data_IF_242892469970
#
_entry.id   IF_242892469970
#
_cell.length_a   1.000
_cell.length_b   1.000
_cell.length_c   1.000
_cell.angle_alpha   90.00
_cell.angle_beta   90.00
_cell.angle_gamma   90.00
#
_symmetry.space_group_name_H-M   'P 1'
#
loop_
_entity.id
_entity.type
_entity.pdbx_description
1 polymer ?
#
# COMPACT_ATOMS: atom_id res chain seq x y z
N UNK A 1 25.13 -69.20 -38.89
CA UNK A 1 25.71 -67.55 -37.61
C UNK A 1 24.92 -66.21 -37.86
N UNK A 2 24.14 -66.25 -38.90
CA UNK A 2 23.18 -65.08 -39.41
C UNK A 2 22.05 -64.99 -38.32
N UNK A 3 21.49 -66.02 -37.61
CA UNK A 3 19.96 -65.84 -37.12
C UNK A 3 20.54 -65.65 -35.87
N UNK A 4 21.48 -66.21 -34.63
CA UNK A 4 21.45 -65.38 -33.55
C UNK A 4 22.40 -63.78 -33.35
N UNK A 5 22.44 -63.50 -34.63
CA UNK A 5 23.17 -61.80 -34.14
C UNK A 5 21.66 -60.83 -34.46
N UNK A 6 20.43 -61.49 -35.45
CA UNK A 6 19.29 -60.74 -35.58
C UNK A 6 18.27 -60.78 -33.77
N UNK A 7 18.39 -62.42 -33.15
CA UNK A 7 17.39 -62.12 -32.24
C UNK A 7 18.18 -61.39 -30.83
N UNK A 8 19.82 -61.12 -30.71
CA UNK A 8 20.36 -60.71 -30.04
C UNK A 8 19.32 -58.93 -30.49
N UNK A 9 20.40 -58.30 -31.68
CA UNK A 9 19.56 -56.94 -31.91
C UNK A 9 18.26 -56.30 -32.15
N UNK A 10 17.09 -57.60 -31.52
CA UNK A 10 15.70 -57.26 -30.94
C UNK A 10 15.80 -57.23 -30.06
N UNK A 11 16.38 -57.83 -29.20
CA UNK A 11 16.18 -57.90 -27.40
C UNK A 11 16.90 -56.66 -27.38
N UNK A 12 17.93 -56.11 -27.84
CA UNK A 12 18.34 -54.71 -27.81
C UNK A 12 18.02 -53.80 -28.13
N UNK A 13 17.15 -53.69 -28.52
CA UNK A 13 16.39 -52.74 -29.58
C UNK A 13 14.78 -52.54 -28.33
N UNK A 14 14.47 -53.81 -27.61
CA UNK A 14 13.11 -53.88 -27.19
C UNK A 14 13.83 -53.27 -25.47
N UNK A 15 15.05 -53.58 -24.91
CA UNK A 15 15.30 -52.58 -23.62
C UNK A 15 15.72 -51.40 -24.29
N UNK A 16 16.28 -50.79 -24.95
CA UNK A 16 16.68 -49.58 -25.18
C UNK A 16 15.06 -48.67 -25.52
N UNK A 17 14.21 -49.09 -25.99
CA UNK A 17 12.86 -48.34 -26.02
C UNK A 17 12.19 -48.50 -25.05
N UNK A 18 12.44 -49.32 -23.83
CA UNK A 18 11.52 -50.08 -22.66
C UNK A 18 12.40 -48.89 -21.68
N UNK A 19 13.33 -48.64 -21.90
CA UNK A 19 14.80 -47.65 -20.76
C UNK A 19 14.18 -46.38 -20.95
N UNK A 20 13.87 -46.11 -22.58
CA UNK A 20 13.67 -44.56 -23.21
C UNK A 20 12.32 -44.03 -23.11
N UNK A 21 11.41 -44.80 -22.64
CA UNK A 21 9.71 -45.13 -22.23
C UNK A 21 10.13 -44.62 -20.68
N UNK A 22 10.39 -45.11 -19.88
CA UNK A 22 10.40 -44.98 -18.67
C UNK A 22 10.96 -44.10 -17.93
N UNK A 23 12.62 -43.40 -19.00
CA UNK A 23 12.97 -41.90 -18.70
C UNK A 23 12.49 -40.68 -19.38
N UNK A 24 11.15 -40.97 -20.51
CA UNK A 24 10.33 -39.75 -20.67
C UNK A 24 9.04 -39.60 -19.65
N UNK A 25 8.69 -40.70 -19.17
CA UNK A 25 7.94 -40.84 -18.30
C UNK A 25 8.39 -40.12 -16.85
N UNK A 26 9.65 -40.39 -16.25
CA UNK A 26 9.99 -39.82 -15.46
C UNK A 26 10.05 -38.06 -15.59
N UNK A 27 10.33 -37.26 -16.99
CA UNK A 27 11.12 -36.67 -17.61
C UNK A 27 9.55 -35.56 -16.94
N UNK A 28 8.30 -35.95 -17.56
CA UNK A 28 7.05 -35.52 -17.59
C UNK A 28 6.40 -35.55 -15.96
N UNK A 29 6.71 -36.39 -15.53
CA UNK A 29 6.38 -36.10 -13.73
C UNK A 29 6.70 -35.48 -13.35
N UNK A 30 8.53 -35.17 -13.24
CA UNK A 30 9.46 -34.08 -13.38
C UNK A 30 8.64 -32.67 -13.23
N UNK A 31 8.66 -32.50 -14.57
CA UNK A 31 8.42 -31.35 -15.31
C UNK A 31 6.75 -31.01 -14.59
N UNK A 32 5.75 -32.24 -14.58
CA UNK A 32 4.49 -31.66 -13.76
C UNK A 32 4.64 -30.65 -12.54
N UNK A 33 5.37 -31.48 -11.77
CA UNK A 33 5.82 -31.41 -10.43
C UNK A 33 6.25 -30.08 -10.10
N UNK A 34 7.37 -29.89 -11.28
CA UNK A 34 8.03 -28.41 -11.06
C UNK A 34 6.92 -27.36 -11.73
N UNK A 35 6.26 -27.70 -11.97
CA UNK A 35 5.01 -26.58 -12.88
C UNK A 35 3.95 -25.90 -11.71
N UNK A 36 3.54 -27.02 -11.00
CA UNK A 36 3.11 -27.57 -9.79
C UNK A 36 3.32 -26.38 -8.76
N UNK A 37 4.85 -26.63 -8.46
CA UNK A 37 5.62 -26.30 -7.56
C UNK A 37 5.27 -24.50 -7.85
N UNK A 38 5.98 -24.02 -9.15
CA UNK A 38 6.17 -22.63 -9.83
C UNK A 38 4.72 -22.51 -9.61
N UNK A 39 3.56 -22.79 -9.68
CA UNK A 39 2.39 -22.32 -10.23
C UNK A 39 2.13 -21.75 -8.32
N UNK A 40 1.99 -22.74 -7.77
CA UNK A 40 1.82 -22.59 -6.01
C UNK A 40 2.72 -21.48 -6.03
N UNK A 41 3.77 -21.36 -6.12
CA UNK A 41 4.98 -20.13 -5.40
C UNK A 41 4.53 -19.01 -6.11
N UNK A 42 4.19 -18.89 -7.32
CA UNK A 42 3.19 -17.65 -7.80
C UNK A 42 2.08 -17.64 -7.49
N UNK A 43 1.35 -18.66 -6.95
CA UNK A 43 0.11 -17.82 -5.97
C UNK A 43 0.65 -16.99 -4.85
N UNK A 44 0.95 -18.18 -4.20
CA UNK A 44 1.58 -17.75 -2.88
C UNK A 44 1.97 -16.22 -2.66
N UNK A 45 2.97 -15.91 -3.75
CA UNK A 45 3.77 -14.22 -3.95
C UNK A 45 2.83 -13.43 -4.50
N UNK A 46 1.99 -14.08 -5.20
CA UNK A 46 0.55 -12.72 -5.35
C UNK A 46 -0.56 -12.61 -4.40
N UNK A 47 -0.95 -13.91 -3.42
CA UNK A 47 -1.44 -13.49 -2.44
C UNK A 47 -0.92 -12.78 -1.27
N UNK A 48 0.24 -12.96 -0.92
CA UNK A 48 1.24 -11.68 -0.35
C UNK A 48 1.22 -10.56 -1.05
N UNK A 49 1.62 -10.77 -1.96
CA UNK A 49 1.71 -9.11 -2.68
C UNK A 49 0.51 -8.25 -2.45
N UNK A 50 -0.30 -9.16 -2.63
CA UNK A 50 -2.29 -8.51 -2.24
C UNK A 50 -1.98 -7.92 -1.06
N UNK A 51 -1.52 -8.86 -0.13
CA UNK A 51 -2.54 -8.69 1.32
C UNK A 51 -1.09 -7.46 1.72
N UNK A 52 -0.38 -7.61 1.24
CA UNK A 52 0.97 -6.61 1.55
C UNK A 52 0.55 -4.97 1.21
N UNK A 53 0.04 -5.15 -0.04
CA UNK A 53 -0.74 -3.70 -0.51
C UNK A 53 -1.72 -3.86 0.26
N UNK A 54 -2.73 -4.20 0.86
CA UNK A 54 -3.95 -4.14 1.07
C UNK A 54 -3.59 -3.56 2.31
N UNK A 55 -2.48 -4.35 3.27
CA UNK A 55 -2.02 -3.46 4.33
C UNK A 55 -1.64 -2.05 4.53
N UNK A 56 -0.74 -2.40 3.40
CA UNK A 56 0.23 -0.51 3.10
C UNK A 56 -1.01 0.31 2.40
N UNK A 57 -1.89 0.19 2.04
CA UNK A 57 -2.31 0.99 0.98
C UNK A 57 -3.82 1.43 1.96
N UNK A 58 -3.85 0.80 3.32
CA UNK A 58 -4.54 1.33 4.10
C UNK A 58 -3.98 1.77 5.08
N UNK A 59 -2.06 2.31 5.02
CA UNK A 59 -1.69 2.40 5.81
C UNK A 59 -1.08 3.54 5.37
N UNK A 60 -0.89 3.93 3.58
CA UNK A 60 -0.17 5.29 3.58
C UNK A 60 -0.60 5.16 1.16
N UNK A 61 -1.23 4.53 0.64
CA UNK A 61 -1.40 4.60 -0.83
C UNK A 61 -2.24 5.51 -0.92
N UNK A 62 -3.60 5.57 -0.36
CA UNK A 62 -5.20 6.30 -1.39
C UNK A 62 -5.21 6.92 -0.36
N UNK A 63 -5.54 6.65 0.93
CA UNK A 63 -6.05 7.19 1.96
C UNK A 63 -5.35 8.33 2.66
N UNK A 64 -5.28 9.11 2.68
CA UNK A 64 -4.61 10.25 3.26
C UNK A 64 -4.96 10.51 4.88
N UNK A 65 -6.09 10.40 4.91
CA UNK A 65 -6.98 10.10 6.33
C UNK A 65 -5.91 10.29 7.80
N UNK A 66 -6.01 8.92 7.62
CA UNK A 66 -5.21 8.55 9.17
C UNK A 66 -4.03 9.47 9.25
N UNK A 67 -3.34 9.63 8.32
CA UNK A 67 -1.70 10.66 8.42
C UNK A 67 -2.74 12.27 8.64
N UNK A 68 -3.44 12.53 7.98
CA UNK A 68 -4.18 14.38 7.87
C UNK A 68 -4.67 14.55 9.15
N UNK A 69 -4.81 13.31 9.93
CA UNK A 69 -5.49 13.48 10.85
C UNK A 69 -4.80 13.38 11.99
N UNK A 70 -4.01 12.42 12.45
CA UNK A 70 -2.79 12.33 13.51
C UNK A 70 -2.10 13.92 13.19
N UNK A 71 -1.70 14.36 12.01
CA UNK A 71 -1.17 15.57 12.23
C UNK A 71 -1.81 17.21 12.50
N UNK A 72 -3.23 16.64 12.37
CA UNK A 72 -4.16 18.17 12.69
C UNK A 72 -3.85 18.01 13.84
N UNK A 73 -3.95 16.83 14.40
CA UNK A 73 -4.21 16.80 16.31
C UNK A 73 -2.48 17.42 17.07
N UNK A 74 -1.76 17.00 16.09
CA UNK A 74 0.11 16.97 16.73
C UNK A 74 0.62 18.55 16.16
N UNK A 75 -0.12 18.78 14.73
CA UNK A 75 0.49 20.13 14.16
C UNK A 75 -0.58 21.10 13.56
N UNK A 76 -1.68 20.52 13.97
CA UNK A 76 -3.13 21.43 13.71
C UNK A 76 -2.95 22.71 13.71
N UNK A 77 -2.21 23.37 14.42
CA UNK A 77 -2.03 25.03 15.00
C UNK A 77 -1.05 25.39 13.81
N UNK A 78 -0.45 24.73 12.58
CA UNK A 78 0.81 25.25 12.13
C UNK A 78 0.31 24.69 10.57
N UNK A 79 -1.17 23.61 10.23
CA UNK A 79 -2.07 23.51 9.31
C UNK A 79 -1.64 22.59 8.61
N UNK A 80 -0.51 21.93 9.35
CA UNK A 80 0.18 20.90 8.00
C UNK A 80 -0.65 19.64 7.20
N UNK A 81 -1.51 19.58 8.31
CA UNK A 81 -2.97 18.73 7.77
C UNK A 81 -3.22 18.77 6.07
N UNK A 82 -3.37 20.50 5.99
CA UNK A 82 -3.85 20.40 4.97
C UNK A 82 -3.23 20.94 3.56
N UNK A 83 -1.61 21.01 4.02
CA UNK A 83 -0.47 20.80 2.79
C UNK A 83 -0.65 18.97 2.17
N UNK A 84 -1.08 18.32 3.57
CA UNK A 84 -1.06 16.71 2.66
C UNK A 84 -1.91 16.83 1.98
N UNK A 85 -3.16 17.30 1.80
CA UNK A 85 -4.47 17.13 1.52
C UNK A 85 -4.23 17.86 -0.01
N UNK A 86 -3.55 18.83 -0.33
CA UNK A 86 -2.92 19.89 -1.57
C UNK A 86 -3.52 21.41 -1.30
N UNK A 87 -4.48 21.40 -0.17
CA UNK A 87 -4.58 22.76 0.02
C UNK A 87 -3.33 23.43 0.94
N UNK A 88 -2.43 24.12 -0.09
CA UNK A 88 -1.69 24.96 -0.14
C UNK A 88 -2.16 26.22 0.13
N UNK A 89 -3.34 27.18 0.19
CA UNK A 89 -3.56 28.33 0.41
C UNK A 89 -4.11 28.00 1.71
N UNK A 90 -4.58 27.18 2.48
CA UNK A 90 -5.79 27.14 3.24
C UNK A 90 -4.70 27.10 4.32
N UNK A 91 -3.78 26.25 4.12
CA UNK A 91 -2.38 25.56 4.81
C UNK A 91 -2.02 26.72 5.13
N UNK A 92 -1.17 27.89 4.40
CA UNK A 92 -0.56 28.92 4.07
C UNK A 92 -1.28 30.03 5.11
N UNK A 93 -2.60 30.05 4.90
CA UNK A 93 -3.49 31.21 5.95
C UNK A 93 -3.65 30.53 7.28
N UNK A 94 -3.68 29.44 7.18
CA UNK A 94 -3.49 28.81 9.02
C UNK A 94 -2.46 29.22 9.57
N UNK A 95 -1.43 29.05 8.62
CA UNK A 95 -0.35 29.60 9.84
C UNK A 95 0.06 31.14 9.41
N UNK A 96 -0.07 31.46 8.62
CA UNK A 96 -0.08 32.86 8.79
C UNK A 96 -1.13 33.35 9.96
N UNK A 97 -2.26 32.72 10.66
CA UNK A 97 -2.86 33.39 11.58
C UNK A 97 -2.24 32.93 12.88
N UNK A 98 -1.61 31.52 12.57
CA UNK A 98 -1.05 31.46 13.70
C UNK A 98 0.54 32.36 13.91
N UNK A 99 1.08 32.65 13.12
CA UNK A 99 2.21 33.32 13.40
C UNK A 99 1.69 34.81 13.18
N UNK A 100 0.77 35.32 13.48
CA UNK A 100 0.12 36.53 13.48
C UNK A 100 -0.11 36.39 14.70
N UNK A 101 -0.83 35.60 15.37
CA UNK A 101 -1.42 35.77 16.78
C UNK A 101 -0.32 35.95 17.90
N UNK A 102 0.81 34.54 17.40
CA UNK A 102 2.23 34.50 18.30
C UNK A 102 2.81 36.14 18.30
N UNK A 103 2.71 36.80 17.23
CA UNK A 103 2.92 37.88 16.88
C UNK A 103 2.50 39.13 17.51
N UNK A 104 1.55 39.01 18.10
CA UNK A 104 0.00 39.60 18.90
C UNK A 104 0.33 38.92 20.56
N UNK A 105 0.65 37.97 20.90
CA UNK A 105 0.89 37.31 21.86
C UNK A 105 2.15 38.15 22.42
N UNK A 106 3.49 38.34 21.81
CA UNK A 106 4.87 38.73 22.23
C UNK A 106 4.13 39.99 22.21
N UNK A 107 3.80 40.65 21.13
CA UNK A 107 3.85 42.33 20.82
C UNK A 107 2.94 43.05 22.11
N UNK A 108 1.87 42.60 22.36
CA UNK A 108 0.39 43.04 23.20
C UNK A 108 -0.21 42.58 24.54
N UNK A 109 0.62 41.13 24.63
CA UNK A 109 -0.36 40.26 26.05
C UNK A 109 -1.41 39.89 25.86
N UNK A 110 -1.72 40.33 24.71
CA UNK A 110 -3.46 39.57 24.55
C UNK A 110 -3.60 38.71 23.41
N UNK A 111 -2.47 37.61 23.08
CA UNK A 111 -2.82 37.18 22.05
C UNK A 111 -3.31 35.86 23.15
N UNK A 112 -2.83 35.51 24.10
CA UNK A 112 -3.05 34.61 24.71
C UNK A 112 -5.02 33.82 24.74
N UNK A 113 -5.26 35.10 24.16
CA UNK A 113 -6.97 34.88 24.27
C UNK A 113 -7.20 34.22 22.55
N UNK A 114 -6.00 34.51 21.30
CA UNK A 114 -6.23 33.82 20.03
C UNK A 114 -5.40 32.85 19.88
N UNK A 115 -4.38 32.81 20.65
CA UNK A 115 -3.35 31.75 20.04
C UNK A 115 -3.74 29.78 20.20
N UNK A 116 -4.89 29.84 20.75
CA UNK A 116 -5.44 28.69 21.05
C UNK A 116 -6.27 28.15 19.59
N UNK A 117 -6.89 29.56 18.80
CA UNK A 117 -7.98 29.31 18.01
C UNK A 117 -7.49 28.32 16.69
N UNK A 118 -6.21 28.50 16.32
CA UNK A 118 -5.84 27.35 15.18
C UNK A 118 -5.83 26.10 15.89
N UNK A 119 -5.24 25.84 16.80
CA UNK A 119 -5.01 24.69 17.60
C UNK A 119 -6.18 23.62 17.80
N UNK A 120 -7.14 24.88 18.07
CA UNK A 120 -8.75 23.94 18.07
C UNK A 120 -8.95 23.84 16.40
N UNK A 121 -8.80 24.42 15.58
CA UNK A 121 -9.57 24.37 14.11
C UNK A 121 -8.54 23.00 14.20
N UNK A 122 -7.61 22.72 14.34
CA UNK A 122 -6.75 21.74 13.73
C UNK A 122 -7.32 19.96 14.55
N UNK A 123 -7.16 20.57 15.86
CA UNK A 123 -7.93 18.95 16.44
C UNK A 123 -9.51 18.71 16.38
N UNK A 124 -9.98 20.17 15.93
CA UNK A 124 -11.43 19.63 14.76
C UNK A 124 -11.10 18.77 13.83
N UNK A 125 -10.47 19.38 12.78
CA UNK A 125 -10.33 18.89 11.89
C UNK A 125 -9.73 17.30 11.81
N UNK A 126 -8.99 16.98 12.59
CA UNK A 126 -8.12 15.85 13.24
C UNK A 126 -9.25 14.89 13.56
N UNK A 127 -10.14 15.00 14.46
CA UNK A 127 -11.38 13.85 15.03
C UNK A 127 -12.35 13.61 13.75
N UNK A 128 -12.79 14.76 13.07
CA UNK A 128 -13.60 14.60 12.14
C UNK A 128 -12.55 13.89 10.41
N UNK A 129 -11.50 13.79 10.48
CA UNK A 129 -10.87 13.01 9.94
C UNK A 129 -10.52 11.37 9.63
N UNK A 130 -10.17 11.67 11.20
CA UNK A 130 -10.13 9.98 11.76
C UNK A 130 -11.54 9.56 11.69
N UNK A 131 -12.67 10.41 12.59
CA UNK A 131 -14.22 9.51 12.30
C UNK A 131 -14.68 9.41 11.15
N UNK A 132 -14.12 9.62 10.06
CA UNK A 132 -15.06 9.45 9.15
C UNK A 132 -14.46 7.84 8.45
N UNK A 133 -15.46 7.66 7.41
CA UNK A 133 -15.30 6.61 6.77
C UNK A 133 -14.30 6.98 5.64
N UNK A 134 -13.37 6.22 5.34
CA UNK A 134 -12.11 6.10 3.77
C UNK A 134 -13.05 7.00 2.88
N UNK A 135 -13.80 6.21 2.23
CA UNK A 135 -14.63 6.46 1.29
C UNK A 135 -15.09 8.04 1.23
N UNK A 136 -16.00 8.26 2.17
CA UNK A 136 -16.45 9.40 2.54
C UNK A 136 -15.21 10.10 2.23
N UNK A 137 -14.26 10.10 3.66
CA UNK A 137 -13.21 11.48 3.35
C UNK A 137 -12.53 11.64 1.58
N UNK A 138 -12.21 10.37 1.13
CA UNK A 138 -11.76 10.17 0.14
C UNK A 138 -12.66 11.32 -0.61
N UNK A 139 -13.59 11.32 -1.05
CA UNK A 139 -15.13 11.95 -1.55
C UNK A 139 -15.09 13.19 -1.03
N UNK A 140 -14.67 13.78 -0.31
CA UNK A 140 -14.83 15.39 0.53
C UNK A 140 -13.51 16.12 0.44
N UNK A 141 -12.62 15.13 0.74
CA UNK A 141 -11.42 16.08 0.89
C UNK A 141 -10.21 15.23 -0.23
N UNK A 142 -10.33 14.87 -1.18
CA UNK A 142 -9.16 14.51 -2.13
C UNK A 142 -10.14 14.99 -2.95
N UNK A 143 -10.86 14.38 -3.29
CA UNK A 143 -11.93 14.19 -5.24
C UNK A 143 -12.71 15.76 -4.70
N UNK A 144 -13.70 15.95 -4.05
CA UNK A 144 -14.60 17.13 -3.31
C UNK A 144 -13.76 18.43 -3.03
N UNK A 145 -12.45 18.12 -2.96
CA UNK A 145 -11.48 19.28 -2.05
C UNK A 145 -12.15 20.43 -1.19
N UNK A 146 -12.80 19.48 -0.03
CA UNK A 146 -13.08 20.75 0.98
C UNK A 146 -12.55 21.16 1.95
N UNK A 147 -12.29 22.66 1.70
CA UNK A 147 -10.60 23.24 1.96
C UNK A 147 -10.66 23.28 3.87
N UNK A 148 -12.04 23.19 4.54
CA UNK A 148 -12.46 23.25 5.90
C UNK A 148 -13.45 22.54 6.45
N UNK A 149 -13.64 21.90 7.82
CA UNK A 149 -14.41 21.53 8.08
C UNK A 149 -15.55 20.50 7.83
#
# INVERSE_FOLDING_TARGET
MSDENKDFGDKAEDAFDKAKESAKEFSEDAKESAKEFSDNAKKTADEFSAGAREAFSSAGGENKKVLAGILAIIFGSLGVHKFILGYQKEGIILLGITIASYVLMCAFGLGLLIVWIPGVIGLIEGIIYLTKSDEEFYNTYQVGRKPWF
#
